data_IF_606075329032
#
_entry.id   IF_606075329032
#
_cell.length_a   1.000
_cell.length_b   1.000
_cell.length_c   1.000
_cell.angle_alpha   90.00
_cell.angle_beta   90.00
_cell.angle_gamma   90.00
#
_symmetry.space_group_name_H-M   'P 1'
#
loop_
_entity.id
_entity.type
_entity.pdbx_description
1 polymer ?
#
# COMPACT_ATOMS: atom_id res chain seq x y z
N UNK A 1 4.62 13.68 -75.55
CA UNK A 1 4.68 12.49 -74.27
C UNK A 1 4.97 12.26 -73.17
N UNK A 2 4.88 12.93 -72.38
CA UNK A 2 5.53 13.43 -70.81
C UNK A 2 5.10 11.99 -69.62
N UNK A 3 6.19 11.72 -69.17
CA UNK A 3 6.01 10.61 -68.37
C UNK A 3 5.70 10.60 -67.18
N UNK A 4 5.17 10.61 -66.09
CA UNK A 4 4.59 10.97 -64.65
C UNK A 4 5.90 10.35 -64.05
N UNK A 5 5.96 11.18 -63.04
CA UNK A 5 6.78 10.42 -61.86
C UNK A 5 6.23 10.84 -60.69
N UNK A 6 5.00 9.86 -60.45
CA UNK A 6 4.62 9.46 -58.91
C UNK A 6 5.08 9.80 -57.88
N UNK A 7 5.56 10.55 -57.18
CA UNK A 7 6.04 9.96 -55.88
C UNK A 7 5.87 10.00 -54.57
N UNK A 8 5.55 8.43 -54.03
CA UNK A 8 4.38 7.83 -52.95
C UNK A 8 5.78 8.10 -51.89
N UNK A 9 4.71 8.89 -51.30
CA UNK A 9 5.70 9.13 -49.78
C UNK A 9 5.07 7.58 -49.17
N UNK A 10 5.90 7.03 -48.49
CA UNK A 10 5.78 5.88 -47.68
C UNK A 10 5.32 6.48 -46.18
N UNK A 11 4.65 6.44 -45.43
CA UNK A 11 3.97 7.02 -44.54
C UNK A 11 4.35 5.67 -43.41
N UNK A 12 5.39 5.79 -42.69
CA UNK A 12 5.83 4.57 -41.53
C UNK A 12 4.74 5.11 -40.42
N UNK A 13 4.11 4.01 -40.75
CA UNK A 13 3.66 3.38 -39.54
C UNK A 13 4.11 4.05 -38.12
N UNK A 14 4.27 5.00 -37.37
CA UNK A 14 4.71 5.02 -36.10
C UNK A 14 4.05 4.24 -35.10
N UNK A 15 4.34 2.88 -35.25
CA UNK A 15 3.51 2.29 -33.56
C UNK A 15 3.25 3.01 -32.35
N UNK A 16 1.79 2.28 -32.43
CA UNK A 16 1.35 3.07 -30.92
C UNK A 16 2.34 2.73 -30.00
N UNK A 17 2.79 4.00 -29.33
CA UNK A 17 3.20 4.26 -27.88
C UNK A 17 1.78 4.23 -26.83
N UNK A 18 1.89 3.14 -26.14
CA UNK A 18 1.11 3.28 -25.22
C UNK A 18 1.17 4.68 -24.45
N UNK A 19 -0.27 5.34 -23.95
CA UNK A 19 -0.03 6.28 -24.11
C UNK A 19 0.16 6.88 -22.69
N UNK A 20 1.07 7.38 -23.04
CA UNK A 20 2.09 7.67 -21.84
C UNK A 20 1.71 7.82 -20.51
N UNK A 21 0.50 8.75 -20.27
CA UNK A 21 -0.33 9.15 -19.55
C UNK A 21 -1.47 8.11 -18.64
N UNK A 22 -1.22 6.92 -19.37
CA UNK A 22 -1.65 5.51 -18.57
C UNK A 22 -0.70 5.01 -17.66
N UNK A 23 0.67 5.07 -17.67
CA UNK A 23 1.64 5.00 -16.69
C UNK A 23 1.53 5.34 -15.80
N UNK A 24 1.27 7.00 -15.76
CA UNK A 24 1.54 7.75 -14.97
C UNK A 24 0.21 7.66 -13.81
N UNK A 25 -0.48 7.02 -14.42
CA UNK A 25 -1.85 6.73 -13.03
C UNK A 25 -1.25 5.62 -12.22
N UNK A 26 -0.79 4.63 -12.81
CA UNK A 26 -0.54 2.98 -11.98
C UNK A 26 0.71 3.69 -11.19
N UNK A 27 1.69 4.54 -11.72
CA UNK A 27 2.76 4.93 -10.53
C UNK A 27 2.42 5.90 -9.13
N UNK A 28 1.05 6.45 -9.72
CA UNK A 28 0.72 7.22 -8.25
C UNK A 28 0.46 6.76 -7.25
N UNK A 29 -0.35 5.16 -7.00
CA UNK A 29 -0.58 4.69 -6.26
C UNK A 29 0.31 4.10 -4.89
N UNK A 30 1.15 3.30 -5.49
CA UNK A 30 2.32 2.79 -4.29
C UNK A 30 2.69 4.19 -3.21
N UNK A 31 2.73 5.13 -4.00
CA UNK A 31 3.45 6.58 -3.74
C UNK A 31 2.48 7.07 -1.98
N UNK A 32 1.21 7.61 -2.71
CA UNK A 32 -0.12 7.83 -1.97
C UNK A 32 -0.29 6.87 -0.37
N UNK A 33 0.26 5.61 -0.80
CA UNK A 33 -0.05 4.16 0.72
C UNK A 33 0.93 4.66 1.52
N UNK A 34 2.58 4.70 0.68
CA UNK A 34 4.06 4.93 1.75
C UNK A 34 3.49 6.12 2.15
N UNK A 35 3.04 7.31 2.04
CA UNK A 35 2.31 9.04 2.62
C UNK A 35 1.54 8.46 3.48
N UNK A 36 0.88 7.79 3.39
CA UNK A 36 -0.23 7.70 4.57
C UNK A 36 0.24 6.49 5.85
N UNK A 37 1.30 5.63 5.55
CA UNK A 37 1.69 4.94 6.11
C UNK A 37 2.60 5.73 7.12
N UNK A 38 3.60 6.80 6.42
CA UNK A 38 4.20 7.80 7.44
C UNK A 38 3.51 8.45 8.57
N UNK A 39 2.24 8.99 8.07
CA UNK A 39 1.42 9.69 8.82
C UNK A 39 1.00 9.39 9.90
N UNK A 40 0.58 7.06 9.85
CA UNK A 40 0.17 7.01 10.74
C UNK A 40 0.89 6.56 11.76
N UNK A 41 2.40 6.27 11.74
CA UNK A 41 3.50 5.83 12.27
C UNK A 41 3.89 7.28 12.47
N UNK A 42 4.22 8.32 12.43
CA UNK A 42 4.04 9.75 12.42
C UNK A 42 3.41 9.99 14.33
N UNK A 43 1.98 9.85 13.81
CA UNK A 43 0.95 10.00 14.65
C UNK A 43 1.58 8.53 15.73
N UNK A 44 1.82 7.51 15.44
CA UNK A 44 1.83 6.80 16.61
C UNK A 44 3.24 7.15 17.65
N UNK A 45 4.38 7.68 16.70
CA UNK A 45 5.17 7.90 17.50
C UNK A 45 5.30 9.05 18.65
N UNK A 46 4.39 10.00 18.44
CA UNK A 46 3.75 10.61 19.38
C UNK A 46 2.93 10.45 20.35
N UNK A 47 2.60 9.12 20.10
CA UNK A 47 2.20 8.23 21.82
C UNK A 47 3.03 8.09 22.39
N UNK A 48 4.20 7.60 21.70
CA UNK A 48 5.28 5.94 22.52
C UNK A 48 6.54 6.45 21.31
N UNK A 49 7.49 6.95 21.87
CA UNK A 49 8.78 7.18 21.31
C UNK A 49 9.77 6.04 21.60
N UNK A 50 9.20 4.98 21.35
CA UNK A 50 9.59 3.31 20.93
C UNK A 50 10.56 3.28 19.81
N UNK A 51 12.05 3.10 19.78
CA UNK A 51 12.98 2.88 19.13
C UNK A 51 13.01 2.22 18.13
N UNK A 52 11.95 1.53 18.25
CA UNK A 52 11.73 0.40 16.96
C UNK A 52 10.48 1.03 15.92
N UNK A 53 9.77 1.78 16.69
CA UNK A 53 9.07 3.05 15.77
C UNK A 53 9.21 4.06 15.04
N UNK A 54 10.47 4.27 16.01
CA UNK A 54 11.83 5.06 15.02
C UNK A 54 12.48 4.67 14.21
N UNK A 55 13.05 3.34 14.13
CA UNK A 55 13.45 2.88 12.97
C UNK A 55 12.46 2.53 12.12
N UNK A 56 11.30 1.85 12.11
CA UNK A 56 10.68 1.90 10.68
C UNK A 56 10.00 3.18 10.33
N UNK A 57 9.78 4.04 11.18
CA UNK A 57 9.46 5.78 10.22
C UNK A 57 10.75 6.14 9.47
N UNK A 58 11.82 6.02 9.91
CA UNK A 58 13.25 6.31 9.27
C UNK A 58 13.35 5.37 7.80
N UNK A 59 12.87 3.66 7.86
CA UNK A 59 12.67 3.00 6.46
C UNK A 59 11.44 3.41 5.85
N UNK A 60 10.77 4.16 6.09
CA UNK A 60 9.70 4.26 5.10
C UNK A 60 9.54 5.64 4.77
N UNK A 61 10.78 6.87 5.73
CA UNK A 61 10.66 7.90 4.68
C UNK A 61 12.44 7.89 3.39
N UNK A 62 13.27 6.26 4.00
CA UNK A 62 13.91 6.55 2.86
C UNK A 62 13.11 5.88 1.75
N UNK A 63 12.43 4.78 1.88
CA UNK A 63 11.38 4.29 0.94
C UNK A 63 10.94 5.43 0.01
N UNK A 64 10.28 6.66 0.90
CA UNK A 64 9.34 7.51 -0.07
C UNK A 64 10.70 8.18 -0.98
N UNK A 65 11.95 9.15 -0.19
CA UNK A 65 12.65 9.14 -0.81
C UNK A 65 13.08 8.94 -1.99
N UNK A 66 13.43 7.87 -1.96
CA UNK A 66 13.71 7.01 -3.13
C UNK A 66 12.54 7.23 -4.57
N UNK A 67 11.40 6.73 -4.06
CA UNK A 67 9.92 6.58 -4.76
C UNK A 67 10.26 7.74 -5.70
N UNK A 68 10.64 9.05 -4.95
CA UNK A 68 10.11 10.50 -5.19
C UNK A 68 11.15 10.78 -6.04
N UNK A 69 12.68 10.62 -5.68
CA UNK A 69 14.00 11.02 -6.29
C UNK A 69 13.60 10.26 -8.01
N UNK A 70 13.23 8.92 -8.07
CA UNK A 70 13.18 8.41 -9.53
C UNK A 70 12.29 8.97 -9.84
N UNK A 71 11.17 9.45 -9.59
CA UNK A 71 10.11 10.05 -10.24
C UNK A 71 10.48 11.68 -10.77
N UNK A 72 11.42 11.94 -10.22
CA UNK A 72 11.71 13.55 -10.13
C UNK A 72 10.48 14.24 -9.80
N UNK A 73 10.37 13.97 -8.48
CA UNK A 73 8.94 15.29 -7.94
C UNK A 73 9.99 15.55 -6.94
N UNK A 74 9.59 17.08 -6.85
CA UNK A 74 10.11 17.84 -6.14
C UNK A 74 9.75 17.82 -4.39
N UNK A 75 8.89 16.82 -4.15
CA UNK A 75 7.79 16.70 -3.10
C UNK A 75 9.09 16.08 -2.05
N UNK A 76 10.22 15.06 -2.84
CA UNK A 76 11.24 14.41 -2.20
C UNK A 76 11.84 15.30 -0.98
N UNK A 77 12.10 16.50 -1.43
CA UNK A 77 12.85 17.85 -0.17
C UNK A 77 11.73 18.02 0.82
N UNK A 78 10.74 18.16 0.89
CA UNK A 78 9.15 18.21 2.13
C UNK A 78 9.53 17.13 2.65
N UNK A 79 9.60 15.63 2.22
CA UNK A 79 9.72 14.36 3.02
C UNK A 79 11.26 14.23 3.57
N UNK A 80 12.54 14.97 2.96
CA UNK A 80 13.99 14.94 3.66
C UNK A 80 13.73 15.65 4.89
N UNK A 81 13.16 17.09 4.86
CA UNK A 81 12.94 18.23 5.66
C UNK A 81 12.14 17.72 6.91
N UNK A 82 10.76 16.89 6.77
CA UNK A 82 9.70 15.80 7.49
C UNK A 82 10.62 15.36 8.51
N UNK A 83 11.24 13.86 7.93
CA UNK A 83 12.64 13.54 8.47
C UNK A 83 13.51 14.14 9.50
N UNK A 84 13.94 15.01 8.62
CA UNK A 84 15.34 15.73 9.80
C UNK A 84 14.31 16.51 10.91
N UNK A 85 13.27 17.23 10.85
CA UNK A 85 12.46 17.58 11.82
C UNK A 85 12.40 16.70 13.07
N UNK A 86 11.83 15.42 12.54
CA UNK A 86 11.29 14.44 12.99
C UNK A 86 12.71 13.72 14.11
N UNK A 87 13.73 13.65 13.22
CA UNK A 87 15.12 13.61 13.84
C UNK A 87 15.79 14.39 15.30
N UNK A 88 14.85 15.60 14.64
CA UNK A 88 15.41 16.50 15.52
C UNK A 88 14.95 16.73 17.47
N UNK A 89 13.91 15.94 17.39
CA UNK A 89 13.25 15.91 18.53
C UNK A 89 13.87 15.14 19.69
N UNK A 90 13.76 16.00 20.93
CA UNK A 90 14.63 15.62 21.62
C UNK A 90 14.60 14.53 22.52
N UNK A 91 13.21 13.17 22.02
CA UNK A 91 12.68 12.21 23.08
C UNK A 91 13.22 11.63 21.72
N UNK A 92 13.08 11.76 20.37
CA UNK A 92 14.05 10.63 19.68
C UNK A 92 14.85 10.80 19.53
N UNK A 93 16.46 12.00 19.74
CA UNK A 93 17.63 11.89 19.89
C UNK A 93 17.80 11.44 20.88
N UNK A 94 17.36 10.90 22.44
CA UNK A 94 17.25 10.61 23.45
C UNK A 94 17.20 9.02 23.18
N UNK A 95 16.27 8.67 22.59
CA UNK A 95 15.65 7.06 22.15
C UNK A 95 17.22 6.61 21.72
N UNK A 96 17.19 7.55 20.48
CA UNK A 96 18.52 6.95 19.62
C UNK A 96 19.94 6.37 20.05
N UNK A 97 19.75 7.55 21.50
CA UNK A 97 21.10 7.63 21.96
C UNK A 97 20.88 7.11 23.53
N UNK A 98 20.67 6.13 23.97
CA UNK A 98 20.40 5.51 25.74
C UNK A 98 21.72 5.34 26.09
N UNK A 99 23.06 5.36 25.59
CA UNK A 99 24.32 5.64 26.62
C UNK A 99 24.37 6.86 26.91
N UNK A 100 24.24 8.23 26.34
CA UNK A 100 24.56 9.63 27.21
C UNK A 100 23.78 9.82 28.52
N UNK A 101 22.52 9.15 28.70
CA UNK A 101 21.83 9.41 30.04
C UNK A 101 22.16 8.52 30.83
N UNK A 102 23.01 7.43 31.29
CA UNK A 102 23.16 6.56 32.30
C UNK A 102 23.79 6.99 33.36
N UNK A 103 24.58 8.28 33.46
CA UNK A 103 24.96 8.81 34.40
C UNK A 103 23.87 9.74 35.44
N UNK A 104 23.19 8.16 35.85
CA UNK A 104 22.28 8.82 36.95
C UNK A 104 23.00 9.11 38.34
N UNK A 105 23.39 10.65 39.04
CA UNK A 105 24.01 10.76 40.76
C UNK A 105 23.70 9.19 41.14
N UNK A 106 24.51 8.75 42.11
CA UNK A 106 24.51 8.02 42.55
C UNK A 106 23.29 7.69 43.65
N UNK A 107 22.41 6.90 43.12
CA UNK A 107 20.99 6.73 44.32
C UNK A 107 21.65 5.95 45.16
N UNK A 108 21.60 5.72 46.46
CA UNK A 108 21.90 4.46 47.30
C UNK A 108 20.89 3.86 47.23
N UNK A 109 21.58 2.55 46.90
CA UNK A 109 21.28 1.30 46.32
C UNK A 109 19.99 0.59 47.55
N UNK A 110 18.54 0.47 47.05
CA UNK A 110 17.44 -0.26 47.67
C UNK A 110 17.96 -1.62 48.04
N UNK A 111 17.97 -1.98 49.21
CA UNK A 111 18.69 -3.58 49.16
C UNK A 111 16.94 -4.02 48.59
N UNK A 112 17.03 -5.04 47.34
CA UNK A 112 16.60 -5.74 46.76
C UNK A 112 16.81 -7.27 47.79
N UNK A 113 16.14 -7.16 48.80
CA UNK A 113 15.62 -8.88 48.81
C UNK A 113 15.36 -9.50 47.71
N UNK A 114 16.21 -9.99 47.20
CA UNK A 114 16.24 -11.18 46.08
C UNK A 114 15.12 -12.45 46.99
N UNK A 115 13.97 -12.42 47.06
CA UNK A 115 13.06 -13.36 47.22
C UNK A 115 13.77 -14.31 46.18
N UNK A 116 14.10 -15.50 46.52
CA UNK A 116 14.99 -16.52 45.65
C UNK A 116 13.41 -17.35 45.78
N UNK A 117 12.28 -17.06 44.55
CA UNK A 117 11.33 -17.72 44.17
C UNK A 117 12.43 -19.56 43.80
N UNK A 118 11.70 -20.14 44.69
CA UNK A 118 11.81 -21.51 44.67
C UNK A 118 11.58 -21.80 43.30
N UNK A 119 12.81 -23.03 42.80
CA UNK A 119 12.68 -23.46 41.08
C UNK A 119 11.42 -24.24 40.57
N UNK A 120 10.55 -23.48 39.78
CA UNK A 120 9.38 -24.19 39.14
C UNK A 120 9.97 -25.59 38.82
N UNK A 121 9.47 -26.84 39.00
CA UNK A 121 9.17 -27.91 38.45
C UNK A 121 9.86 -28.15 37.00
N UNK A 122 10.73 -29.01 36.71
CA UNK A 122 11.51 -28.81 34.92
C UNK A 122 10.45 -28.89 34.03
N UNK A 123 9.17 -29.90 34.63
CA UNK A 123 7.69 -30.48 33.74
C UNK A 123 7.25 -29.33 33.56
N UNK A 124 7.28 -28.35 34.58
CA UNK A 124 6.55 -27.38 34.45
C UNK A 124 7.16 -26.02 33.50
N UNK A 125 8.22 -26.32 33.26
CA UNK A 125 9.07 -25.01 32.32
C UNK A 125 8.95 -25.28 30.76
N UNK A 126 8.78 -26.93 30.65
CA UNK A 126 8.75 -27.68 29.28
C UNK A 126 7.30 -27.43 28.74
N UNK A 127 6.14 -27.65 29.58
CA UNK A 127 4.66 -27.36 29.14
C UNK A 127 4.58 -25.71 29.41
N UNK A 128 5.45 -24.74 29.76
CA UNK A 128 4.94 -23.73 29.84
C UNK A 128 5.70 -23.26 27.92
N UNK A 129 6.91 -23.67 27.61
CA UNK A 129 7.68 -23.87 26.86
C UNK A 129 6.63 -24.41 25.62
N UNK A 130 6.31 -25.03 25.94
CA UNK A 130 5.80 -25.88 24.28
C UNK A 130 4.53 -24.86 24.53
N UNK A 131 3.63 -24.81 25.40
CA UNK A 131 2.55 -23.59 25.15
C UNK A 131 2.55 -22.72 23.96
N UNK A 132 3.67 -21.71 24.85
CA UNK A 132 4.29 -20.74 23.84
C UNK A 132 4.57 -20.59 22.76
N UNK A 133 4.97 -21.79 22.29
CA UNK A 133 5.59 -22.05 20.78
C UNK A 133 4.29 -22.99 20.17
N UNK A 134 3.56 -23.72 20.44
CA UNK A 134 2.36 -23.89 19.96
C UNK A 134 1.42 -22.12 20.13
N UNK A 135 1.30 -21.56 20.46
CA UNK A 135 0.62 -20.07 20.46
C UNK A 135 1.26 -19.33 19.23
N UNK A 136 3.09 -19.18 19.11
CA UNK A 136 3.57 -18.62 18.34
C UNK A 136 3.06 -19.27 16.73
N UNK A 137 3.01 -20.75 16.27
CA UNK A 137 2.81 -21.20 15.23
C UNK A 137 1.63 -20.85 14.96
N UNK A 138 0.37 -21.14 15.39
CA UNK A 138 -1.56 -20.39 15.37
C UNK A 138 -1.00 -18.84 14.65
N UNK A 139 -0.37 -18.56 15.49
CA UNK A 139 -0.47 -16.70 15.39
C UNK A 139 -0.10 -16.44 13.73
N UNK A 140 1.33 -16.92 13.82
CA UNK A 140 1.96 -17.09 12.53
C UNK A 140 0.84 -17.62 11.10
N UNK A 141 -0.10 -18.70 11.10
CA UNK A 141 -0.89 -19.35 10.36
C UNK A 141 -1.93 -18.26 9.81
N UNK A 142 -2.45 -17.46 10.95
CA UNK A 142 -3.53 -16.93 11.03
C UNK A 142 -2.88 -15.61 10.27
N UNK A 143 -1.94 -15.09 10.09
CA UNK A 143 -0.91 -13.67 9.70
C UNK A 143 -1.10 -14.62 8.21
N UNK A 144 -0.45 -15.42 8.08
CA UNK A 144 -0.23 -16.00 6.35
C UNK A 144 -1.78 -16.26 5.72
N UNK A 145 -2.72 -16.71 6.72
CA UNK A 145 -3.91 -16.62 5.84
C UNK A 145 -4.38 -15.42 5.41
N UNK A 146 -4.81 -13.95 6.50
CA UNK A 146 -5.00 -12.83 6.20
C UNK A 146 -4.04 -12.63 5.38
N UNK A 147 -3.45 -12.37 5.20
CA UNK A 147 -1.98 -11.74 3.65
C UNK A 147 -2.56 -12.01 2.53
N UNK A 148 -2.63 -13.68 2.47
CA UNK A 148 -3.75 -14.83 1.28
C UNK A 148 -5.13 -14.01 0.68
N UNK A 149 -5.97 -13.60 1.57
CA UNK A 149 -7.12 -13.19 1.41
C UNK A 149 -6.97 -11.17 0.86
N UNK A 150 -6.12 -10.84 1.36
CA UNK A 150 -5.88 -9.84 1.24
C UNK A 150 -5.00 -9.48 -0.33
N UNK A 151 -4.41 -10.55 -0.76
CA UNK A 151 -3.89 -10.11 -2.09
C UNK A 151 -4.49 -10.85 -3.25
N UNK A 152 -5.54 -11.94 -2.44
CA UNK A 152 -6.35 -12.42 -3.52
C UNK A 152 -7.21 -11.02 -4.17
N UNK A 153 -8.17 -10.37 -2.66
CA UNK A 153 -8.80 -9.56 -2.63
C UNK A 153 -8.86 -7.99 -4.11
N UNK A 154 -7.43 -8.23 -3.04
CA UNK A 154 -6.84 -7.22 -4.28
C UNK A 154 -6.60 -7.38 -5.72
N UNK A 155 -5.90 -8.71 -6.11
CA UNK A 155 -6.14 -8.88 -7.28
C UNK A 155 -7.02 -9.16 -7.98
N UNK A 156 -8.44 -9.85 -7.74
CA UNK A 156 -9.74 -9.80 -8.10
C UNK A 156 -10.31 -8.26 -8.96
N UNK A 157 -9.59 -7.53 -7.58
CA UNK A 157 -10.60 -5.96 -7.51
C UNK A 157 -9.57 -5.34 -8.91
N UNK A 158 -8.26 -5.32 -9.04
CA UNK A 158 -7.54 -4.85 -10.45
C UNK A 158 -8.34 -5.59 -11.76
N UNK A 159 -8.17 -6.97 -11.43
CA UNK A 159 -8.27 -7.47 -12.91
C UNK A 159 -9.94 -6.93 -13.20
N UNK A 160 -10.80 -7.15 -12.26
CA UNK A 160 -12.29 -7.06 -12.57
C UNK A 160 -12.57 -5.37 -12.88
N UNK A 161 -11.91 -4.04 -12.68
CA UNK A 161 -11.84 -3.10 -12.76
C UNK A 161 -11.31 -3.13 -14.22
N UNK A 162 -9.91 -3.46 -14.46
CA UNK A 162 -9.56 -3.62 -15.80
C UNK A 162 -10.43 -4.38 -16.97
N UNK A 163 -11.07 -5.18 -16.61
CA UNK A 163 -11.86 -6.01 -17.96
C UNK A 163 -13.06 -4.85 -18.01
N UNK A 164 -13.65 -4.26 -17.05
CA UNK A 164 -15.05 -3.01 -16.99
C UNK A 164 -13.88 -2.04 -18.01
N UNK A 165 -13.14 -1.42 -17.71
CA UNK A 165 -12.07 -0.03 -18.36
C UNK A 165 -12.30 -0.61 -20.37
N UNK A 166 -11.27 -1.91 -20.08
CA UNK A 166 -11.35 -2.20 -21.42
C UNK A 166 -12.66 -2.49 -21.96
N UNK A 167 -13.72 -3.12 -21.55
CA UNK A 167 -14.84 -3.24 -22.24
C UNK A 167 -15.44 -1.88 -22.98
N UNK A 168 -15.60 -0.79 -21.79
CA UNK A 168 -15.72 0.48 -22.09
C UNK A 168 -15.21 1.41 -23.24
N UNK A 169 -13.42 1.38 -22.89
CA UNK A 169 -12.72 1.62 -23.79
C UNK A 169 -12.49 1.11 -25.45
N UNK A 170 -13.12 -0.23 -25.45
CA UNK A 170 -13.53 -0.55 -26.95
C UNK A 170 -15.20 0.08 -27.72
N UNK A 171 -15.72 -0.07 -26.61
CA UNK A 171 -17.46 0.61 -27.25
C UNK A 171 -16.80 2.15 -27.71
N UNK A 172 -16.37 2.79 -26.48
CA UNK A 172 -16.02 4.65 -26.98
C UNK A 172 -15.09 4.32 -28.61
N UNK A 173 -14.07 3.97 -28.45
CA UNK A 173 -13.45 3.51 -29.49
C UNK A 173 -14.01 3.33 -31.12
N UNK A 174 -15.12 2.06 -31.12
CA UNK A 174 -16.05 2.26 -32.02
C UNK A 174 -16.78 2.97 -32.23
N UNK A 175 -17.59 3.86 -30.76
CA UNK A 175 -18.21 4.96 -31.59
C UNK A 175 -17.48 6.20 -32.26
N UNK A 176 -16.06 6.66 -31.53
CA UNK A 176 -15.72 7.52 -32.01
C UNK A 176 -15.12 7.53 -33.99
N UNK A 177 -14.81 5.92 -33.88
CA UNK A 177 -14.77 5.79 -35.34
C UNK A 177 -15.95 5.71 -37.00
N UNK A 178 -16.84 5.78 -35.85
CA UNK A 178 -18.50 6.56 -36.61
C UNK A 178 -18.46 7.49 -37.09
N UNK A 179 -17.88 8.74 -35.82
CA UNK A 179 -17.88 9.95 -36.30
C UNK A 179 -17.36 11.13 -37.00
N UNK A 180 -17.23 10.34 -37.90
CA UNK A 180 -16.47 10.75 -39.17
C UNK A 180 -17.63 11.39 -39.82
N UNK A 181 -19.21 11.07 -39.66
CA UNK A 181 -20.02 11.60 -40.56
C UNK A 181 -20.83 12.62 -40.62
N UNK A 182 -20.39 13.64 -41.03
CA UNK A 182 -20.44 15.39 -40.84
C UNK A 182 -22.03 15.70 -40.56
N UNK A 183 -22.34 16.10 -39.36
CA UNK A 183 -23.19 16.14 -38.43
C UNK A 183 -23.61 15.53 -37.07
N UNK A 184 -23.16 14.59 -36.96
CA UNK A 184 -23.30 13.64 -36.20
C UNK A 184 -22.51 13.62 -35.09
N UNK A 185 -21.65 14.74 -34.53
CA UNK A 185 -20.29 14.68 -33.45
C UNK A 185 -20.74 15.16 -32.31
N UNK A 186 -22.06 16.11 -32.26
CA UNK A 186 -22.68 16.25 -31.08
C UNK A 186 -23.39 15.48 -30.27
N UNK A 187 -24.03 14.65 -30.79
CA UNK A 187 -24.52 13.53 -30.28
C UNK A 187 -23.85 12.26 -29.49
N UNK A 188 -22.81 12.33 -30.35
CA UNK A 188 -22.08 11.33 -30.05
C UNK A 188 -20.78 11.18 -28.80
N UNK A 189 -20.48 12.53 -28.72
CA UNK A 189 -19.83 13.11 -27.99
C UNK A 189 -20.89 13.18 -26.12
N UNK A 190 -21.88 13.29 -26.42
CA UNK A 190 -22.58 13.06 -24.94
C UNK A 190 -23.08 11.56 -25.02
N UNK A 191 -23.24 10.66 -25.82
CA UNK A 191 -23.37 9.27 -25.55
C UNK A 191 -21.71 8.81 -24.94
N UNK A 192 -20.61 9.08 -25.21
CA UNK A 192 -19.36 9.06 -24.90
C UNK A 192 -19.32 9.35 -23.51
N UNK A 193 -19.55 10.33 -23.00
CA UNK A 193 -20.03 11.34 -21.84
C UNK A 193 -20.77 9.95 -20.74
N UNK A 194 -21.85 9.85 -20.86
CA UNK A 194 -23.06 8.76 -20.71
C UNK A 194 -21.84 7.56 -20.43
N UNK A 195 -21.52 6.91 -21.03
CA UNK A 195 -20.93 5.60 -21.11
C UNK A 195 -19.49 5.76 -19.94
N UNK A 196 -18.65 7.08 -19.93
CA UNK A 196 -17.80 6.96 -19.00
C UNK A 196 -18.53 7.16 -17.39
N UNK A 197 -19.47 8.13 -17.57
CA UNK A 197 -20.12 7.72 -15.86
C UNK A 197 -20.64 6.85 -15.23
N UNK A 198 -21.23 5.58 -16.32
CA UNK A 198 -22.01 4.59 -16.36
C UNK A 198 -20.80 3.70 -16.07
N UNK A 199 -19.65 3.53 -16.73
CA UNK A 199 -17.89 3.03 -16.46
C UNK A 199 -17.79 3.18 -14.72
N UNK A 200 -17.71 4.42 -14.42
CA UNK A 200 -17.21 4.41 -12.99
C UNK A 200 -18.19 4.82 -11.73
N UNK A 201 -19.59 4.52 -12.41
CA UNK A 201 -20.61 3.63 -11.37
C UNK A 201 -20.54 2.19 -11.26
N UNK A 202 -19.84 1.68 -12.50
CA UNK A 202 -20.24 0.23 -12.84
C UNK A 202 -18.65 -0.32 -11.85
N UNK A 203 -17.91 0.49 -11.72
CA UNK A 203 -16.24 0.00 -11.04
C UNK A 203 -16.40 0.39 -9.67
N UNK A 204 -17.95 1.37 -8.88
CA UNK A 204 -17.44 2.00 -7.47
C UNK A 204 -18.47 0.89 -6.90
N UNK A 205 -19.43 0.17 -7.91
CA UNK A 205 -20.37 -0.82 -7.76
C UNK A 205 -19.72 -2.15 -7.15
N UNK A 206 -19.02 -2.76 -8.30
CA UNK A 206 -18.03 -3.74 -7.52
C UNK A 206 -17.09 -3.43 -6.98
N UNK A 207 -16.01 -2.38 -6.89
CA UNK A 207 -14.80 -1.78 -6.25
C UNK A 207 -16.04 -2.61 -4.30
N UNK A 208 -17.41 -1.75 -4.06
CA UNK A 208 -18.22 -2.45 -2.89
C UNK A 208 -18.41 -3.80 -2.65
N UNK A 209 -19.31 -4.49 -3.51
CA UNK A 209 -18.93 -6.30 -3.25
C UNK A 209 -17.82 -6.72 -3.48
N UNK A 210 -16.85 -6.50 -3.72
CA UNK A 210 -15.27 -7.05 -3.50
C UNK A 210 -14.90 -7.10 -1.80
N UNK A 211 -15.13 -5.40 -1.42
CA UNK A 211 -14.87 -4.87 -0.13
C UNK A 211 -15.43 -5.20 0.87
N UNK A 212 -16.73 -5.89 0.25
CA UNK A 212 -17.71 -6.43 0.98
C UNK A 212 -17.69 -8.08 1.35
N UNK A 213 -16.97 -8.52 0.26
CA UNK A 213 -16.87 -10.34 0.09
C UNK A 213 -15.15 -10.34 1.15
N UNK A 214 -14.35 -9.44 1.16
CA UNK A 214 -13.21 -9.72 1.55
C UNK A 214 -13.10 -9.08 2.85
N UNK A 215 -14.46 -8.71 3.15
CA UNK A 215 -14.61 -8.63 4.98
C UNK A 215 -15.21 -9.77 5.59
N UNK A 216 -16.11 -10.47 4.62
CA UNK A 216 -16.86 -11.66 5.10
C UNK A 216 -15.72 -12.92 5.16
N UNK A 217 -15.01 -13.12 4.31
CA UNK A 217 -13.63 -14.03 4.38
C UNK A 217 -12.99 -13.46 5.32
N UNK A 218 -12.31 -12.83 5.97
CA UNK A 218 -12.08 -12.09 6.91
C UNK A 218 -12.55 -12.18 8.30
N UNK A 219 -14.34 -12.19 8.28
CA UNK A 219 -15.25 -12.69 9.21
C UNK A 219 -15.09 -14.52 9.31
N UNK A 220 -14.89 -15.00 8.62
CA UNK A 220 -14.84 -16.26 8.96
C UNK A 220 -13.83 -16.98 9.00
N UNK A 221 -12.30 -16.57 8.57
CA UNK A 221 -11.32 -17.03 9.12
C UNK A 221 -10.83 -16.86 10.88
N UNK A 222 -11.43 -15.71 11.16
CA UNK A 222 -11.79 -15.05 12.41
C UNK A 222 -12.62 -16.63 13.03
N UNK A 223 -13.33 -16.73 12.82
CA UNK A 223 -14.35 -17.38 13.55
C UNK A 223 -14.00 -18.93 13.87
N UNK A 224 -13.39 -19.52 12.33
CA UNK A 224 -12.59 -20.90 12.62
C UNK A 224 -11.39 -20.72 13.62
N UNK A 225 -10.57 -19.72 13.59
CA UNK A 225 -9.50 -19.58 15.06
C UNK A 225 -9.82 -19.17 16.15
N UNK A 226 -11.29 -18.91 16.55
CA UNK A 226 -11.57 -18.82 17.32
C UNK A 226 -12.29 -20.40 17.99
N UNK A 227 -12.80 -21.00 16.81
CA UNK A 227 -13.17 -22.35 17.19
C UNK A 227 -12.08 -23.21 17.40
N UNK A 228 -11.08 -23.08 16.97
CA UNK A 228 -9.78 -24.04 17.09
C UNK A 228 -9.14 -23.75 18.42
N UNK A 229 -9.05 -22.82 19.10
CA UNK A 229 -8.59 -21.61 20.15
C UNK A 229 -9.52 -22.38 21.74
N UNK A 230 -10.65 -22.64 21.39
CA UNK A 230 -11.55 -23.06 22.24
C UNK A 230 -11.67 -24.29 22.77
#
# INVERSE_FOLDING_TARGET
MSRRLSNKRSTRDRSKCPDVRIIEAAVSKPIQILLLQIDIKEKELEKNFELKTIHELIALYSKAIESFEINEDLRFHEIQERMHKMLQKPQVTQALNPQKYTKKPPRPKPKLEIEILEEDDPDIIQKRINSERNRKIIDQGLIRDLEAIMDRSLNEKVNKISEIKIAYEVQMRELEGQGEIEGQQGLIVKVMEQMKYDMDEEIEKVSQELDLKRQEEIRKLREEYVKINM
#
